data_IF_218660224502
#
_entry.id   IF_218660224502
#
_cell.length_a   1.000
_cell.length_b   1.000
_cell.length_c   1.000
_cell.angle_alpha   90.00
_cell.angle_beta   90.00
_cell.angle_gamma   90.00
#
_symmetry.space_group_name_H-M   'P 1'
#
loop_
_entity.id
_entity.type
_entity.pdbx_description
1 polymer ?
#
# COMPACT_ATOMS: atom_id res chain seq x y z
N UNK A 1 -2.15 3.72 16.96
CA UNK A 1 -0.57 3.72 15.83
C UNK A 1 -0.78 2.67 15.03
N UNK A 2 -0.39 2.85 13.88
CA UNK A 2 -0.15 1.33 13.01
C UNK A 2 1.01 1.69 12.52
N UNK A 3 1.40 0.24 12.00
CA UNK A 3 2.84 0.00 10.97
C UNK A 3 2.47 0.07 9.51
N UNK A 4 3.13 0.84 8.66
CA UNK A 4 2.46 0.83 7.59
C UNK A 4 3.75 0.38 6.46
N UNK A 5 3.42 -0.21 5.57
CA UNK A 5 5.11 -0.35 4.45
C UNK A 5 4.12 0.30 3.30
N UNK A 6 5.17 1.09 2.67
CA UNK A 6 4.59 2.39 1.47
C UNK A 6 5.58 1.48 0.32
N UNK A 7 5.12 1.27 -0.51
CA UNK A 7 5.39 0.58 -2.07
C UNK A 7 5.69 1.54 -3.29
N UNK A 8 6.28 2.46 -3.13
CA UNK A 8 6.29 3.42 -4.37
C UNK A 8 7.91 3.66 -5.04
N UNK A 9 8.06 3.68 -6.31
CA UNK A 9 8.77 4.09 -6.80
C UNK A 9 9.48 5.44 -7.45
N UNK A 10 8.26 6.52 -7.06
CA UNK A 10 8.32 7.87 -7.21
C UNK A 10 9.37 8.15 -5.58
N UNK A 11 10.26 8.41 -6.34
CA UNK A 11 10.95 8.70 -4.59
C UNK A 11 10.02 10.27 -4.32
N UNK A 12 9.72 11.16 -4.82
CA UNK A 12 9.44 12.71 -4.20
C UNK A 12 8.26 11.76 -3.74
N UNK A 13 7.05 11.50 -4.44
CA UNK A 13 6.04 11.27 -4.11
C UNK A 13 5.95 9.98 -2.41
N UNK A 14 7.03 8.88 -3.05
CA UNK A 14 6.69 8.07 -1.40
C UNK A 14 7.49 9.22 -0.41
N UNK A 15 8.22 9.77 -0.16
CA UNK A 15 8.45 10.96 0.70
C UNK A 15 7.32 11.32 1.41
N UNK A 16 6.60 11.92 0.68
CA UNK A 16 5.74 12.46 0.94
C UNK A 16 4.20 11.79 1.52
N UNK A 17 4.29 10.93 1.14
CA UNK A 17 2.92 10.18 1.42
C UNK A 17 3.61 9.75 2.86
N UNK A 18 5.16 9.01 3.16
CA UNK A 18 5.34 8.54 4.57
C UNK A 18 5.49 9.62 5.45
N UNK A 19 5.88 11.47 4.69
CA UNK A 19 5.67 12.03 5.88
C UNK A 19 4.59 12.46 6.22
N UNK A 20 3.80 12.52 5.46
CA UNK A 20 2.36 12.61 5.91
C UNK A 20 1.63 11.65 7.20
N UNK A 21 2.37 10.24 6.90
CA UNK A 21 1.70 9.46 7.38
C UNK A 21 2.28 9.23 9.02
N UNK A 22 3.51 9.50 8.48
CA UNK A 22 4.11 9.65 10.16
C UNK A 22 4.09 10.74 11.11
N UNK A 23 3.63 11.81 10.58
CA UNK A 23 2.97 12.92 10.88
C UNK A 23 1.77 12.68 11.86
N UNK A 24 0.78 11.69 11.07
CA UNK A 24 -0.50 11.16 11.31
C UNK A 24 0.10 10.25 12.86
N UNK A 25 0.92 9.79 13.27
CA UNK A 25 1.65 9.03 14.47
C UNK A 25 1.99 7.61 13.80
N UNK A 26 2.00 6.87 12.65
CA UNK A 26 2.42 5.81 12.01
C UNK A 26 3.13 5.53 12.14
N UNK A 27 3.65 3.94 12.18
CA UNK A 27 5.38 3.76 12.48
C UNK A 27 5.43 3.30 10.23
N UNK A 28 6.25 4.17 9.59
CA UNK A 28 6.31 4.11 8.36
C UNK A 28 7.34 3.45 7.44
N UNK A 29 7.66 2.27 6.94
CA UNK A 29 8.51 2.03 6.12
C UNK A 29 8.50 2.19 4.51
N UNK A 30 9.38 2.37 4.30
CA UNK A 30 9.16 2.25 2.85
C UNK A 30 9.88 1.53 1.83
N UNK A 31 9.41 1.18 0.66
CA UNK A 31 10.17 0.28 -0.34
C UNK A 31 9.94 1.10 -1.82
N UNK A 32 11.12 0.83 -2.64
CA UNK A 32 11.01 1.49 -3.64
C UNK A 32 10.48 0.89 -5.00
N UNK A 33 9.94 -0.87 -4.70
CA UNK A 33 9.43 -1.35 -6.30
C UNK A 33 8.58 -2.68 -4.86
N UNK A 34 8.39 -3.41 -5.67
CA UNK A 34 7.65 -4.38 -5.20
C UNK A 34 7.83 -5.77 -4.73
N UNK A 35 9.77 -6.14 -5.47
CA UNK A 35 10.08 -7.06 -4.85
C UNK A 35 11.05 -6.34 -3.41
N UNK A 36 11.48 -5.20 -3.37
CA UNK A 36 11.90 -4.46 -2.24
C UNK A 36 10.77 -4.71 -1.13
N UNK A 37 9.55 -4.39 -1.28
CA UNK A 37 8.45 -4.49 -0.46
C UNK A 37 8.08 -5.92 0.42
N UNK A 38 8.20 -7.00 -0.62
CA UNK A 38 8.06 -8.32 -0.40
C UNK A 38 9.14 -8.78 0.43
N UNK A 39 9.95 -8.49 0.24
CA UNK A 39 11.34 -8.99 0.75
C UNK A 39 11.16 -8.25 2.41
N UNK A 40 11.02 -7.03 3.10
CA UNK A 40 10.51 -6.18 3.99
C UNK A 40 9.36 -6.61 4.40
N UNK A 41 8.20 -7.18 4.22
CA UNK A 41 7.54 -8.17 4.60
C UNK A 41 7.72 -9.05 5.20
N UNK A 42 8.82 -10.31 4.36
CA UNK A 42 9.09 -11.45 4.51
C UNK A 42 10.37 -11.47 5.75
N UNK A 43 11.08 -10.73 5.81
CA UNK A 43 11.72 -10.60 7.06
C UNK A 43 11.07 -9.91 8.12
N UNK A 44 10.80 -9.35 8.39
CA UNK A 44 9.52 -8.89 9.63
C UNK A 44 8.80 -9.62 9.79
N UNK A 45 8.32 -10.51 9.28
CA UNK A 45 7.50 -12.05 9.53
C UNK A 45 5.52 -11.32 9.39
N UNK A 46 5.59 -10.50 8.53
CA UNK A 46 3.98 -9.68 8.04
C UNK A 46 3.60 -8.84 9.12
N UNK A 47 4.40 -8.62 9.90
CA UNK A 47 4.34 -7.26 11.20
C UNK A 47 3.48 -6.03 10.57
N UNK A 48 2.97 -5.92 9.75
CA UNK A 48 2.61 -4.49 9.28
C UNK A 48 1.00 -4.75 9.52
N UNK A 49 0.53 -3.18 9.73
CA UNK A 49 -0.85 -3.42 9.72
C UNK A 49 -1.72 -3.28 8.40
N UNK A 50 -0.91 -2.30 7.92
CA UNK A 50 -1.24 -1.86 6.22
C UNK A 50 -0.29 -1.96 5.28
N UNK A 51 -0.51 -2.34 4.07
CA UNK A 51 0.53 -2.05 2.72
C UNK A 51 -0.31 -1.15 2.07
N UNK A 52 0.32 -0.05 1.49
CA UNK A 52 -0.23 1.15 0.65
C UNK A 52 1.16 0.89 -0.44
N UNK A 53 0.26 0.21 -1.73
CA UNK A 53 1.39 0.32 -2.69
C UNK A 53 0.68 0.75 -4.37
N UNK A 54 1.55 1.44 -5.32
CA UNK A 54 1.52 1.48 -6.25
C UNK A 54 1.33 0.49 -7.17
N UNK A 55 0.47 0.59 -8.16
CA UNK A 55 0.40 -0.45 -9.20
C UNK A 55 1.56 -0.90 -9.97
N UNK A 56 2.14 0.81 -10.56
CA UNK A 56 3.06 0.61 -11.84
C UNK A 56 4.59 0.86 -11.11
N UNK A 57 5.28 -0.33 -11.09
CA UNK A 57 6.66 -0.23 -10.34
C UNK A 57 7.68 -1.23 -11.14
N UNK A 58 9.15 -0.63 -11.19
CA UNK A 58 9.63 -1.86 -11.42
C UNK A 58 9.56 -3.11 -11.26
N UNK A 59 10.34 -4.31 -11.58
CA UNK A 59 11.07 -5.67 -11.12
C UNK A 59 9.62 -6.00 -11.32
N UNK A 60 8.73 -6.11 -9.74
CA UNK A 60 7.94 -6.53 -9.21
C UNK A 60 6.68 -5.48 -9.02
N UNK A 61 5.69 -5.11 -9.98
CA UNK A 61 4.60 -4.17 -9.72
C UNK A 61 3.39 -4.70 -8.57
N UNK A 62 2.71 -3.28 -8.39
CA UNK A 62 1.88 -3.15 -6.98
C UNK A 62 0.52 -4.65 -7.13
N UNK A 63 0.44 -5.42 -8.31
CA UNK A 63 -0.41 -5.92 -8.42
C UNK A 63 -0.34 -7.44 -7.87
N UNK A 64 0.90 -7.70 -8.78
CA UNK A 64 2.12 -9.08 -8.41
C UNK A 64 2.10 -8.85 -6.67
N UNK A 65 2.80 -7.93 -6.35
CA UNK A 65 3.22 -7.32 -4.90
C UNK A 65 1.77 -7.73 -3.67
N UNK A 66 0.58 -7.36 -4.55
CA UNK A 66 -0.98 -7.89 -3.65
C UNK A 66 -1.29 -9.21 -3.62
N UNK A 67 -0.97 -10.22 -4.67
CA UNK A 67 -1.34 -11.15 -5.05
C UNK A 67 -0.44 -12.07 -3.79
N UNK A 68 0.95 -11.73 -4.23
CA UNK A 68 1.98 -12.56 -2.89
C UNK A 68 1.70 -12.13 -1.72
N UNK A 69 1.67 -11.20 -1.12
CA UNK A 69 0.92 -10.52 0.07
C UNK A 69 -0.19 -11.14 0.49
N UNK A 70 -1.16 -11.40 -0.07
CA UNK A 70 -2.03 -11.69 0.28
C UNK A 70 -2.19 -13.00 0.25
N UNK A 71 -1.33 -13.71 -0.07
CA UNK A 71 -1.12 -15.23 -0.03
C UNK A 71 -0.52 -15.52 1.27
N UNK A 72 0.73 -15.07 1.40
CA UNK A 72 1.98 -14.87 2.39
C UNK A 72 1.01 -14.50 3.59
N UNK A 73 0.29 -13.13 3.84
CA UNK A 73 -0.50 -12.55 4.98
C UNK A 73 -1.26 -12.52 4.95
N UNK A 74 -2.03 -13.01 4.83
CA UNK A 74 -4.07 -12.94 4.94
C UNK A 74 -4.24 -12.08 5.58
N UNK A 75 -3.64 -11.24 6.98
CA UNK A 75 -4.09 -10.46 7.68
C UNK A 75 -3.76 -9.12 7.38
N UNK A 76 -2.54 -9.03 5.81
CA UNK A 76 -2.66 -7.84 5.68
C UNK A 76 -3.53 -6.75 5.10
N UNK A 77 -3.87 -5.66 5.29
CA UNK A 77 -5.35 -4.88 5.01
C UNK A 77 -4.30 -4.08 3.60
N UNK A 78 -4.53 -4.25 2.28
CA UNK A 78 -3.89 -3.92 1.37
C UNK A 78 -4.75 -2.52 0.32
N UNK A 79 -4.35 -1.71 0.50
CA UNK A 79 -4.71 -0.67 -0.72
C UNK A 79 -3.75 -0.21 -1.60
N UNK A 80 -4.62 0.26 -2.87
CA UNK A 80 -3.64 0.52 -3.99
C UNK A 80 -3.68 1.31 -4.45
N UNK A 81 -2.53 2.44 -4.91
CA UNK A 81 -2.67 3.64 -5.77
C UNK A 81 -2.76 3.57 -7.02
N UNK A 82 -3.54 4.00 -7.62
CA UNK A 82 -3.77 3.75 -9.42
C UNK A 82 -3.99 5.33 -10.32
N UNK A 83 -2.73 4.94 -11.60
CA UNK A 83 -3.17 6.75 -12.17
C UNK A 83 -3.64 6.45 -13.22
N UNK A 84 -3.84 5.11 -13.93
CA UNK A 84 -4.48 5.44 -14.88
C UNK A 84 -6.00 4.23 -15.03
N UNK A 85 -6.68 4.77 -16.25
CA UNK A 85 -8.22 3.75 -16.33
C UNK A 85 -8.05 2.17 -16.33
N UNK A 86 -6.14 1.98 -17.23
CA UNK A 86 -5.97 0.39 -17.66
C UNK A 86 -5.35 -0.10 -15.86
N UNK A 87 -5.10 0.67 -15.43
CA UNK A 87 -4.66 -0.04 -13.90
C UNK A 87 -5.60 -0.47 -12.86
N UNK A 88 -6.42 0.46 -13.34
CA UNK A 88 -7.84 0.16 -11.94
C UNK A 88 -9.03 -1.02 -12.73
N UNK A 89 -8.85 -1.37 -14.04
CA UNK A 89 -9.45 -2.56 -14.84
C UNK A 89 -8.77 -3.61 -13.85
N UNK A 90 -7.04 -3.48 -14.17
CA UNK A 90 -6.35 -4.60 -13.69
C UNK A 90 -6.28 -4.62 -12.05
N UNK A 91 -6.43 -3.83 -11.38
CA UNK A 91 -7.05 -3.64 -9.98
C UNK A 91 -8.37 -4.20 -9.76
N UNK A 92 -9.73 -3.90 -10.34
CA UNK A 92 -10.81 -4.70 -9.99
C UNK A 92 -11.26 -6.05 -9.96
N UNK A 93 -9.94 -6.51 -10.76
CA UNK A 93 -9.93 -8.14 -10.14
C UNK A 93 -9.60 -8.93 -8.87
N UNK A 94 -8.93 -7.70 -8.22
CA UNK A 94 -8.42 -8.18 -6.79
C UNK A 94 -9.31 -7.43 -5.75
N UNK A 95 -10.35 -7.29 -5.83
CA UNK A 95 -11.58 -6.48 -5.30
C UNK A 95 -11.43 -7.66 -3.90
N UNK A 96 -11.13 -9.10 -3.86
CA UNK A 96 -11.49 -10.08 -2.55
C UNK A 96 -10.08 -9.79 -1.66
N UNK A 97 -9.46 -9.42 -2.68
CA UNK A 97 -7.74 -9.01 -1.88
C UNK A 97 -7.17 -7.85 -1.53
N UNK A 98 -8.32 -6.87 -2.11
CA UNK A 98 -7.42 -5.63 -1.54
C UNK A 98 -8.93 -5.01 -0.45
N UNK A 99 -8.14 -3.66 0.33
CA UNK A 99 -9.22 -2.89 0.82
C UNK A 99 -10.54 -1.83 0.02
N UNK A 100 -9.09 -1.52 -0.88
CA UNK A 100 -9.77 -0.04 -1.52
C UNK A 100 -8.50 0.18 -2.84
N UNK A 101 -8.89 0.82 -3.50
CA UNK A 101 -8.48 1.75 -4.66
C UNK A 101 -8.22 3.28 -4.26
N UNK A 102 -6.90 3.72 -4.63
CA UNK A 102 -6.49 5.05 -4.35
C UNK A 102 -6.43 5.91 -5.47
N UNK A 103 -7.23 6.63 -6.33
CA UNK A 103 -7.03 7.09 -7.69
C UNK A 103 -6.11 8.36 -7.40
N UNK A 104 -5.29 8.36 -7.83
CA UNK A 104 -4.10 9.71 -8.19
C UNK A 104 -4.69 10.51 -9.26
N UNK A 105 -4.18 11.50 -9.23
CA UNK A 105 -3.85 12.29 -8.21
C UNK A 105 -4.47 12.51 -7.07
N UNK A 106 -3.92 11.95 -5.83
CA UNK A 106 -5.15 12.29 -4.82
C UNK A 106 -4.05 13.75 -3.63
N UNK A 107 -4.89 14.13 -2.56
CA UNK A 107 -4.30 15.07 -1.45
C UNK A 107 -3.67 14.23 -0.56
N UNK A 108 -2.84 14.60 0.05
CA UNK A 108 -2.73 14.06 1.60
C UNK A 108 -3.47 14.12 2.47
N UNK A 109 -4.74 14.68 2.35
CA UNK A 109 -6.21 14.49 3.39
C UNK A 109 -6.79 12.81 3.05
N UNK A 110 -6.27 13.34 1.32
CA UNK A 110 -7.50 11.90 0.68
C UNK A 110 -7.21 10.44 1.46
N UNK A 111 -5.03 10.88 1.21
CA UNK A 111 -4.49 9.35 1.58
C UNK A 111 -4.61 8.94 2.69
N UNK A 112 -4.82 10.12 4.11
CA UNK A 112 -4.65 9.88 5.63
C UNK A 112 -6.17 9.34 5.43
N UNK A 113 -7.14 9.78 5.43
CA UNK A 113 -8.63 9.37 5.04
C UNK A 113 -8.78 8.07 4.69
N UNK A 114 -8.09 7.79 3.43
CA UNK A 114 -8.06 6.35 2.98
C UNK A 114 -7.14 5.36 3.94
N UNK A 115 -6.65 5.37 4.29
CA UNK A 115 -5.58 4.86 5.01
C UNK A 115 -6.79 4.54 6.73
N UNK A 116 -6.61 5.73 7.19
CA UNK A 116 -7.90 5.77 8.21
C UNK A 116 -8.85 4.84 8.56
N UNK A 117 -9.42 4.43 7.20
CA UNK A 117 -10.62 4.06 7.04
C UNK A 117 -10.04 2.82 6.59
N UNK A 118 -8.73 2.18 6.10
CA UNK A 118 -8.69 0.39 6.28
C UNK A 118 -7.95 0.30 7.20
N UNK A 119 -7.50 1.43 8.62
CA UNK A 119 -7.26 0.21 9.11
C UNK A 119 -8.14 0.46 10.55
N UNK A 120 -9.50 1.39 9.91
CA UNK A 120 -10.37 1.20 10.99
C UNK A 120 -11.52 -0.13 11.13
N UNK A 121 -11.30 -0.68 9.45
CA UNK A 121 -11.84 -1.92 9.20
C UNK A 121 -11.26 -2.87 9.82
N UNK A 122 -9.68 -3.01 9.68
CA UNK A 122 -9.26 -4.00 9.65
C UNK A 122 -9.37 -4.18 11.49
N UNK A 123 -9.56 -3.27 12.07
CA UNK A 123 -9.70 -3.08 13.75
C UNK A 123 -11.06 -3.94 14.22
N UNK A 124 -11.94 -4.18 13.36
CA UNK A 124 -13.11 -4.60 13.42
C UNK A 124 -13.20 -6.23 13.42
#
# INVERSE_FOLDING_TARGET
MARILIAEDEEALCAMCARALATAGHDVVTACDGSAALDVLKRDGGRFDLLVTDIRMPIMDGIALSLAAARDFPDLTILLMTGYADQRERAHGLDALIHDVLPKPFTLAGLRGAVDEALTVKAR
#
